data_IF_481813704727
#
_entry.id   IF_481813704727
#
_cell.length_a   1.000
_cell.length_b   1.000
_cell.length_c   1.000
_cell.angle_alpha   90.00
_cell.angle_beta   90.00
_cell.angle_gamma   90.00
#
_symmetry.space_group_name_H-M   'P 1'
#
loop_
_entity.id
_entity.type
_entity.pdbx_description
1 polymer ?
#
# COMPACT_ATOMS: atom_id res chain seq x y z
N UNK A 1 5.47 -43.84 -30.15
CA UNK A 1 5.70 -43.72 -31.74
C UNK A 1 4.57 -42.71 -32.48
N UNK A 2 5.01 -41.82 -32.83
CA UNK A 2 4.63 -40.30 -33.65
C UNK A 2 5.48 -39.50 -34.17
N UNK A 3 7.14 -39.50 -34.54
CA UNK A 3 7.65 -38.19 -35.26
C UNK A 3 6.63 -37.42 -35.87
N UNK A 4 7.28 -36.05 -35.69
CA UNK A 4 7.36 -34.77 -36.39
C UNK A 4 8.09 -34.09 -35.73
N UNK A 5 8.61 -33.39 -37.09
CA UNK A 5 10.04 -33.06 -37.14
C UNK A 5 10.10 -31.24 -36.73
N UNK A 6 11.28 -30.73 -36.81
CA UNK A 6 11.58 -29.34 -36.11
C UNK A 6 11.69 -28.30 -37.76
N UNK A 7 11.00 -27.31 -37.27
CA UNK A 7 11.40 -25.78 -38.21
C UNK A 7 10.78 -24.56 -37.21
N UNK A 8 12.11 -23.90 -37.41
CA UNK A 8 11.87 -22.17 -37.15
C UNK A 8 12.68 -21.97 -35.90
N UNK A 9 14.09 -22.66 -35.82
CA UNK A 9 15.03 -21.79 -34.71
C UNK A 9 16.14 -20.84 -35.22
N UNK A 10 16.38 -21.15 -36.57
CA UNK A 10 17.61 -20.50 -36.95
C UNK A 10 17.24 -18.44 -37.37
N UNK A 11 16.12 -18.31 -37.16
CA UNK A 11 16.27 -16.61 -37.21
C UNK A 11 16.30 -15.66 -35.88
N UNK A 12 16.12 -16.43 -34.88
CA UNK A 12 16.08 -15.74 -33.74
C UNK A 12 17.32 -15.55 -32.70
N UNK A 13 18.14 -16.87 -33.14
CA UNK A 13 19.11 -16.98 -33.09
C UNK A 13 20.62 -15.73 -33.15
N UNK A 14 20.09 -15.70 -34.34
CA UNK A 14 21.18 -14.43 -35.30
C UNK A 14 20.58 -12.87 -34.66
N UNK A 15 19.56 -12.72 -34.12
CA UNK A 15 19.32 -11.35 -33.69
C UNK A 15 19.68 -11.45 -32.41
N UNK A 16 19.94 -12.42 -31.25
CA UNK A 16 20.37 -12.68 -29.99
C UNK A 16 21.65 -12.16 -30.06
N UNK A 17 22.87 -13.14 -31.28
CA UNK A 17 23.90 -12.58 -31.56
C UNK A 17 24.39 -11.57 -31.74
N UNK A 18 23.52 -10.74 -32.78
CA UNK A 18 24.07 -9.03 -33.32
C UNK A 18 24.04 -8.61 -32.05
N UNK A 19 22.94 -8.48 -31.11
CA UNK A 19 22.48 -8.31 -29.99
C UNK A 19 23.47 -7.86 -29.00
N UNK A 20 23.99 -9.08 -28.67
CA UNK A 20 25.07 -9.81 -27.44
C UNK A 20 26.47 -8.67 -28.13
N UNK A 21 26.77 -8.72 -29.69
CA UNK A 21 27.85 -8.09 -30.05
C UNK A 21 28.19 -6.47 -29.84
N UNK A 22 26.88 -5.83 -30.47
CA UNK A 22 26.79 -5.23 -29.87
C UNK A 22 26.67 -4.27 -28.08
N UNK A 23 26.13 -5.37 -27.40
CA UNK A 23 26.16 -4.80 -25.59
C UNK A 23 27.49 -5.06 -25.27
N UNK A 24 28.24 -5.96 -25.97
CA UNK A 24 29.71 -6.20 -25.65
C UNK A 24 30.89 -4.77 -25.97
N UNK A 25 30.00 -4.31 -27.32
CA UNK A 25 31.42 -3.53 -27.88
C UNK A 25 30.66 -1.59 -27.15
N UNK A 26 29.85 -1.52 -25.98
CA UNK A 26 29.56 -0.07 -25.34
C UNK A 26 29.82 -0.84 -24.39
N UNK A 27 31.30 -1.57 -23.67
CA UNK A 27 31.76 -1.02 -22.26
C UNK A 27 33.06 -0.22 -22.09
N UNK A 28 32.32 1.23 -22.72
CA UNK A 28 33.14 2.38 -22.22
C UNK A 28 32.86 2.79 -21.36
N UNK A 29 33.26 2.16 -19.86
CA UNK A 29 32.74 2.36 -18.70
C UNK A 29 32.65 3.91 -18.09
N UNK A 30 31.32 4.78 -18.47
CA UNK A 30 31.17 5.28 -17.73
C UNK A 30 30.67 4.61 -16.65
N UNK A 31 31.25 5.94 -15.26
CA UNK A 31 30.44 5.22 -13.80
C UNK A 31 28.96 5.51 -13.68
N UNK A 32 28.25 4.57 -14.50
CA UNK A 32 26.84 4.51 -14.30
C UNK A 32 26.76 4.41 -13.03
N UNK A 33 25.54 5.17 -12.50
CA UNK A 33 24.88 5.07 -10.85
C UNK A 33 24.50 4.07 -10.77
N UNK A 34 24.78 3.43 -9.34
CA UNK A 34 24.15 2.28 -9.20
C UNK A 34 22.59 2.28 -8.83
N UNK A 35 21.59 1.31 -9.75
CA UNK A 35 20.57 1.33 -9.46
C UNK A 35 19.97 1.46 -8.04
N UNK A 36 20.47 0.75 -7.48
CA UNK A 36 20.20 0.54 -5.76
C UNK A 36 20.95 1.39 -4.69
N UNK A 37 21.52 2.42 -5.24
CA UNK A 37 22.10 3.85 -4.75
C UNK A 37 20.72 4.15 -3.79
N UNK A 38 20.79 4.62 -2.74
CA UNK A 38 19.89 5.92 -1.66
C UNK A 38 19.18 6.87 -2.64
N UNK A 39 20.50 7.33 -3.24
CA UNK A 39 19.81 8.79 -4.14
C UNK A 39 18.84 8.82 -4.89
N UNK A 40 18.51 7.99 -5.58
CA UNK A 40 17.13 8.43 -6.41
C UNK A 40 15.86 8.15 -5.08
N UNK A 41 15.61 7.91 -4.36
CA UNK A 41 15.05 7.72 -3.38
C UNK A 41 14.58 9.05 -2.71
N UNK A 42 15.61 9.61 -2.47
CA UNK A 42 15.82 11.08 -1.80
C UNK A 42 15.01 12.18 -3.02
N UNK A 43 15.33 12.14 -3.86
CA UNK A 43 15.11 12.57 -5.26
C UNK A 43 13.45 12.55 -5.41
N UNK A 44 12.93 11.45 -5.48
CA UNK A 44 11.66 11.27 -5.95
C UNK A 44 10.55 11.64 -4.28
N UNK A 45 11.51 11.75 -3.21
CA UNK A 45 10.90 12.36 -1.98
C UNK A 45 10.98 13.88 -2.37
N UNK A 46 12.01 14.75 -2.82
CA UNK A 46 12.22 15.91 -3.08
C UNK A 46 10.75 16.14 -3.77
N UNK A 47 10.90 15.97 -4.76
CA UNK A 47 10.49 15.91 -5.90
C UNK A 47 8.60 16.04 -5.30
N UNK A 48 8.10 14.64 -5.06
CA UNK A 48 6.91 14.33 -4.23
C UNK A 48 6.15 15.65 -3.22
N UNK A 49 7.33 16.02 -2.25
CA UNK A 49 7.43 16.98 -1.07
C UNK A 49 6.95 18.81 -1.89
N UNK A 50 7.63 18.62 -2.63
CA UNK A 50 7.62 19.85 -3.11
C UNK A 50 6.42 20.15 -4.12
N UNK A 51 5.85 19.31 -4.97
CA UNK A 51 4.45 18.69 -5.55
C UNK A 51 3.55 18.79 -4.71
N UNK A 52 4.14 18.45 -3.29
CA UNK A 52 2.79 18.60 -2.67
C UNK A 52 2.70 20.36 -1.81
N UNK A 53 3.61 20.37 -1.50
CA UNK A 53 3.81 22.22 -1.89
C UNK A 53 3.51 22.92 -2.29
N UNK A 54 3.15 22.68 -3.54
CA UNK A 54 2.38 23.29 -4.51
C UNK A 54 1.05 22.91 -4.57
N UNK A 55 0.61 22.20 -4.83
CA UNK A 55 -0.81 21.79 -4.36
C UNK A 55 -1.64 22.30 -2.96
N UNK A 56 -0.53 22.13 -2.25
CA UNK A 56 -1.50 22.67 -0.66
C UNK A 56 -1.62 24.13 -0.97
N UNK A 57 -0.90 24.76 -1.75
CA UNK A 57 -0.63 26.50 -2.01
C UNK A 57 -2.02 26.62 -2.91
N UNK A 58 -2.09 25.68 -3.84
CA UNK A 58 -2.99 26.43 -4.76
C UNK A 58 -4.58 25.03 -4.66
N UNK A 59 -4.46 24.77 -3.54
CA UNK A 59 -5.71 23.60 -3.63
C UNK A 59 -6.59 23.75 -2.32
N UNK A 60 -5.43 24.60 -0.75
CA UNK A 60 -5.63 24.57 0.52
C UNK A 60 -4.84 23.29 1.40
N UNK A 61 -5.24 23.75 2.67
CA UNK A 61 -4.39 22.99 3.44
C UNK A 61 -5.14 21.88 4.02
N UNK A 62 -5.14 20.78 4.51
CA UNK A 62 -5.70 20.13 4.97
C UNK A 62 -6.70 20.43 6.47
N UNK A 63 -7.83 20.30 6.66
CA UNK A 63 -8.61 20.69 8.09
C UNK A 63 -7.09 20.94 9.17
N UNK A 64 -7.41 21.38 10.28
CA UNK A 64 -6.60 20.99 11.51
C UNK A 64 -6.06 19.62 12.21
N UNK A 65 -5.27 19.17 12.53
CA UNK A 65 -4.98 17.97 12.60
C UNK A 65 -5.70 17.01 13.61
N UNK A 66 -6.44 15.97 13.10
CA UNK A 66 -7.21 15.23 13.69
C UNK A 66 -5.88 14.43 14.57
N UNK A 67 -6.87 13.92 15.70
CA UNK A 67 -6.13 13.37 16.76
C UNK A 67 -4.44 12.86 16.76
N UNK A 68 -4.18 12.48 15.80
CA UNK A 68 -3.02 11.98 15.88
C UNK A 68 -2.08 12.32 14.48
N UNK A 69 -1.58 13.73 14.69
CA UNK A 69 -0.75 14.12 14.01
C UNK A 69 0.26 13.58 12.96
N UNK A 70 1.35 13.04 13.74
CA UNK A 70 2.25 12.64 13.51
C UNK A 70 2.10 11.35 12.63
N UNK A 71 1.07 10.33 12.95
CA UNK A 71 0.57 9.02 11.78
C UNK A 71 -0.04 9.38 10.95
N UNK A 72 -0.87 11.08 10.80
CA UNK A 72 -1.19 11.58 9.61
C UNK A 72 -0.12 11.70 8.46
N UNK A 73 1.16 12.45 8.84
CA UNK A 73 2.19 12.84 8.34
C UNK A 73 2.99 11.68 7.86
N UNK A 74 3.32 10.14 8.97
CA UNK A 74 3.76 9.06 8.30
C UNK A 74 3.30 8.66 6.73
N UNK A 75 1.99 8.43 7.10
CA UNK A 75 1.18 6.96 5.90
C UNK A 75 1.79 8.09 4.57
N UNK A 76 1.96 9.63 4.22
CA UNK A 76 2.42 9.90 2.73
C UNK A 76 3.59 9.07 2.79
N UNK A 77 4.31 9.37 3.60
CA UNK A 77 6.00 8.68 2.98
C UNK A 77 6.08 6.97 3.17
N UNK A 78 5.60 6.79 3.75
CA UNK A 78 5.14 4.89 3.66
C UNK A 78 4.50 4.23 2.34
N UNK A 79 3.62 5.36 1.77
CA UNK A 79 3.42 4.98 0.41
C UNK A 79 4.06 5.70 -0.81
N UNK A 80 5.15 6.55 -0.33
CA UNK A 80 5.96 6.59 -1.66
C UNK A 80 7.20 6.10 -1.48
N UNK A 81 7.37 5.58 -0.18
CA UNK A 81 8.36 4.16 -0.29
C UNK A 81 8.41 3.02 -0.80
N UNK A 82 6.73 2.79 -0.65
CA UNK A 82 6.35 1.76 -1.89
C UNK A 82 6.51 1.85 -3.10
N UNK A 83 6.02 3.02 -3.21
CA UNK A 83 6.45 3.37 -4.72
C UNK A 83 7.69 3.49 -5.77
N UNK A 84 8.25 3.70 -4.62
CA UNK A 84 10.05 4.31 -4.87
C UNK A 84 10.91 2.36 -4.69
N UNK A 85 10.03 1.39 -4.09
CA UNK A 85 10.34 0.18 -3.84
C UNK A 85 9.81 -0.64 -5.42
N UNK A 86 8.91 -0.19 -5.94
CA UNK A 86 7.85 -0.90 -7.16
C UNK A 86 8.76 0.17 -8.37
N UNK A 87 8.94 1.27 -8.31
CA UNK A 87 10.26 1.69 -9.32
C UNK A 87 11.68 1.11 -9.27
N UNK A 88 12.23 0.34 -7.95
CA UNK A 88 13.52 0.00 -8.37
C UNK A 88 12.88 -1.60 -8.77
N UNK A 89 11.74 -2.37 -8.83
CA UNK A 89 11.37 -3.78 -8.53
C UNK A 89 11.16 -3.62 -10.66
N UNK A 90 10.61 -2.47 -10.84
CA UNK A 90 10.12 -2.33 -12.78
C UNK A 90 11.63 -2.21 -13.34
N UNK A 91 12.43 -2.02 -12.65
CA UNK A 91 13.62 -1.28 -12.99
C UNK A 91 14.49 -2.98 -13.82
N UNK A 92 14.33 -4.00 -13.01
CA UNK A 92 15.15 -5.29 -12.92
C UNK A 92 14.08 -6.31 -13.78
N UNK A 93 12.89 -5.33 -13.26
CA UNK A 93 11.17 -6.48 -14.29
C UNK A 93 11.97 -6.20 -15.75
N UNK A 94 11.75 -5.05 -16.08
CA UNK A 94 11.79 -4.57 -17.73
C UNK A 94 13.34 -5.21 -18.53
N UNK A 95 14.24 -5.76 -17.21
CA UNK A 95 15.68 -6.26 -18.16
C UNK A 95 16.00 -8.05 -18.35
N UNK A 96 14.70 -7.87 -17.21
CA UNK A 96 15.24 -9.96 -16.63
C UNK A 96 13.64 -10.14 -17.30
N UNK A 97 12.66 -9.65 -17.00
CA UNK A 97 11.26 -10.26 -17.37
C UNK A 97 10.64 -10.95 -16.45
N UNK A 98 11.44 -10.64 -15.09
CA UNK A 98 11.26 -11.40 -14.09
C UNK A 98 10.02 -10.26 -12.62
N UNK A 99 9.46 -10.19 -12.35
CA UNK A 99 8.57 -9.41 -10.90
C UNK A 99 9.55 -10.69 -9.91
N UNK A 100 10.41 -10.03 -9.55
CA UNK A 100 11.11 -10.55 -8.36
C UNK A 100 11.60 -9.66 -7.26
N UNK A 101 11.68 -9.88 -5.87
CA UNK A 101 12.56 -9.58 -4.93
C UNK A 101 14.12 -8.56 -5.19
N UNK A 102 13.91 -7.41 -5.17
CA UNK A 102 15.39 -6.64 -5.66
C UNK A 102 16.43 -7.01 -4.82
N UNK A 103 17.53 -7.28 -5.04
CA UNK A 103 18.63 -7.46 -4.04
C UNK A 103 19.43 -6.24 -3.71
N UNK A 104 18.34 -5.72 -2.44
CA UNK A 104 18.83 -4.19 -1.72
C UNK A 104 17.88 -4.09 -0.65
N UNK A 105 18.32 -4.51 0.30
CA UNK A 105 17.57 -4.38 1.94
C UNK A 105 17.26 -3.28 2.00
N UNK A 106 17.99 -1.96 1.87
CA UNK A 106 17.05 -0.53 1.37
C UNK A 106 15.94 -0.85 1.07
N UNK A 107 15.70 -1.22 -0.45
CA UNK A 107 14.74 -1.19 -1.14
C UNK A 107 13.96 -1.88 -1.00
N UNK A 108 14.10 -3.13 0.16
CA UNK A 108 12.77 -3.80 0.21
C UNK A 108 12.76 -3.21 1.63
N UNK A 109 13.11 -3.03 2.46
CA UNK A 109 12.64 -2.10 3.33
C UNK A 109 11.61 -1.33 3.46
N UNK A 110 11.93 -0.06 2.17
CA UNK A 110 10.94 1.06 1.87
C UNK A 110 9.83 0.67 1.02
N UNK A 111 9.84 -0.81 0.77
CA UNK A 111 8.49 -1.55 0.31
C UNK A 111 7.98 -2.29 1.79
N UNK A 112 8.43 -3.64 2.49
CA UNK A 112 8.12 -4.29 3.17
C UNK A 112 7.90 -4.04 4.32
N UNK A 113 8.91 -2.53 4.89
CA UNK A 113 8.69 -2.03 6.01
C UNK A 113 7.54 -1.06 6.37
N UNK A 114 7.45 -0.43 5.07
CA UNK A 114 6.05 0.76 4.94
C UNK A 114 4.96 0.13 5.55
N UNK A 115 4.30 -1.32 4.59
CA UNK A 115 3.73 -2.10 4.33
C UNK A 115 3.11 -2.40 6.19
N UNK A 116 4.62 -3.37 7.11
CA UNK A 116 4.08 -3.42 8.14
C UNK A 116 3.94 -2.36 9.23
N UNK A 117 4.30 -0.89 8.62
CA UNK A 117 3.83 0.54 9.42
C UNK A 117 2.42 0.26 9.16
N UNK A 118 2.38 0.30 8.43
CA UNK A 118 1.01 0.49 7.56
C UNK A 118 -0.43 -0.61 8.59
N UNK A 119 0.28 -2.00 8.70
CA UNK A 119 -0.44 -2.80 9.71
C UNK A 119 -0.07 -2.28 10.60
N UNK A 120 0.92 -1.91 11.86
CA UNK A 120 0.88 -0.84 12.41
C UNK A 120 -0.18 0.48 12.94
N UNK A 121 -0.23 1.09 11.73
CA UNK A 121 -1.25 2.19 11.89
C UNK A 121 -2.54 1.53 11.64
N UNK A 122 -3.04 0.86 10.96
CA UNK A 122 -4.31 0.12 11.76
C UNK A 122 -4.76 -0.49 12.63
N UNK A 123 -3.71 -1.36 13.14
CA UNK A 123 -3.50 -2.24 14.44
C UNK A 123 -3.84 -0.78 15.57
N UNK A 124 -3.13 0.19 15.62
CA UNK A 124 -2.94 1.30 16.65
C UNK A 124 -4.52 1.84 16.14
N UNK A 125 -5.34 2.44 15.47
CA UNK A 125 -6.21 3.02 15.07
C UNK A 125 -7.47 2.67 15.36
N UNK A 126 -7.71 1.03 15.57
CA UNK A 126 -8.91 0.86 15.57
C UNK A 126 -8.89 0.04 17.03
N UNK A 127 -7.66 -0.32 17.53
CA UNK A 127 -7.42 -1.07 18.87
C UNK A 127 -7.39 0.27 19.80
N UNK A 128 -7.30 1.15 19.51
CA UNK A 128 -7.16 2.90 20.14
C UNK A 128 -8.97 2.82 20.61
N UNK A 129 -9.50 2.62 19.50
CA UNK A 129 -11.10 2.29 19.55
C UNK A 129 -11.79 1.83 19.94
N UNK A 130 -11.27 -0.14 20.58
CA UNK A 130 -11.46 -0.25 21.26
C UNK A 130 -11.14 -0.75 22.33
N UNK A 131 -10.13 -0.17 22.78
CA UNK A 131 -9.81 0.67 24.04
C UNK A 131 -10.92 1.18 25.28
N UNK A 132 -11.43 2.48 23.95
CA UNK A 132 -12.43 3.42 24.24
C UNK A 132 -13.45 2.76 23.90
N UNK A 133 -13.86 1.40 23.91
CA UNK A 133 -14.95 0.56 24.20
C UNK A 133 -15.54 0.60 25.15
N UNK A 134 -14.46 0.60 26.32
CA UNK A 134 -14.62 -0.24 27.78
C UNK A 134 -15.58 1.04 28.57
N UNK A 135 -14.98 2.11 28.53
CA UNK A 135 -16.12 3.30 28.61
C UNK A 135 -17.21 3.90 27.83
N UNK A 136 -17.12 4.23 26.33
CA UNK A 136 -18.17 3.84 25.70
C UNK A 136 -18.30 3.13 24.78
N UNK A 137 -19.85 3.03 24.51
CA UNK A 137 -20.56 1.88 23.95
C UNK A 137 -19.76 2.11 22.24
N UNK A 138 -19.18 1.39 21.06
CA UNK A 138 -18.70 1.04 20.18
C UNK A 138 -19.77 1.17 18.95
N UNK A 139 -19.85 2.30 18.23
CA UNK A 139 -20.83 2.48 17.08
C UNK A 139 -20.21 1.35 16.17
N UNK A 140 -20.82 -0.29 16.05
CA UNK A 140 -20.18 -0.94 14.84
C UNK A 140 -20.74 -0.82 13.66
N UNK A 141 -21.59 -0.32 13.74
CA UNK A 141 -22.25 -0.31 11.97
C UNK A 141 -21.53 1.01 11.34
N UNK A 142 -21.35 2.17 12.28
CA UNK A 142 -20.42 3.39 11.62
C UNK A 142 -19.06 2.75 11.57
N UNK A 143 -18.49 1.81 12.50
CA UNK A 143 -16.97 1.78 11.96
C UNK A 143 -16.55 0.78 10.88
N UNK A 144 -17.13 -0.19 10.56
CA UNK A 144 -17.40 -1.04 9.13
C UNK A 144 -17.94 0.29 7.85
N UNK A 145 -18.89 0.67 8.26
CA UNK A 145 -19.53 1.52 7.08
C UNK A 145 -18.07 2.57 6.89
N UNK A 146 -17.20 3.50 8.06
CA UNK A 146 -16.16 4.28 7.66
C UNK A 146 -15.74 3.50 6.77
N UNK A 147 -15.17 2.30 7.26
CA UNK A 147 -14.01 1.07 6.74
C UNK A 147 -14.52 1.02 4.97
N UNK A 148 -15.60 0.82 4.57
CA UNK A 148 -15.87 0.10 3.29
C UNK A 148 -15.68 1.74 2.54
N UNK A 149 -16.87 2.70 2.74
CA UNK A 149 -16.27 4.05 2.63
C UNK A 149 -15.01 4.70 2.08
N UNK A 150 -13.81 4.11 3.41
CA UNK A 150 -12.95 4.64 3.14
C UNK A 150 -11.95 3.96 2.28
N UNK A 151 -12.04 2.57 2.01
CA UNK A 151 -11.07 1.74 0.78
C UNK A 151 -12.08 1.54 -0.63
N UNK A 152 -13.17 0.92 -0.29
CA UNK A 152 -13.76 0.53 -1.79
C UNK A 152 -14.11 1.65 -3.15
N UNK A 153 -14.11 3.16 -2.94
CA UNK A 153 -13.86 3.70 -3.58
C UNK A 153 -13.30 3.82 -4.80
N UNK A 154 -11.48 3.83 -3.89
CA UNK A 154 -10.44 4.25 -5.05
C UNK A 154 -9.98 2.78 -5.35
N UNK A 155 -10.29 1.41 -4.39
CA UNK A 155 -10.06 0.50 -5.01
C UNK A 155 -10.76 -0.60 -6.26
N UNK A 156 -12.17 0.68 -6.25
CA UNK A 156 -12.63 0.38 -7.43
C UNK A 156 -11.77 0.93 -8.49
N UNK A 157 -11.82 2.30 -8.64
CA UNK A 157 -11.23 3.05 -9.30
C UNK A 157 -9.68 2.49 -9.82
N UNK A 158 -8.89 2.01 -9.23
CA UNK A 158 -7.69 0.92 -9.04
C UNK A 158 -8.42 -0.11 -9.93
N UNK A 159 -9.21 -0.75 -9.43
CA UNK A 159 -9.75 -2.40 -10.37
C UNK A 159 -10.25 -1.78 -11.95
N UNK A 160 -10.92 -0.38 -11.80
CA UNK A 160 -11.19 -0.03 -13.37
C UNK A 160 -9.71 -0.27 -14.35
N UNK A 161 -9.46 0.81 -13.81
CA UNK A 161 -7.61 1.09 -14.58
C UNK A 161 -7.39 -0.23 -15.32
N UNK A 162 -7.14 -0.85 -14.11
CA UNK A 162 -6.25 -2.31 -14.51
C UNK A 162 -6.96 -2.79 -15.55
N UNK A 163 -8.35 -3.44 -15.38
CA UNK A 163 -9.22 -3.39 -16.31
C UNK A 163 -9.47 -3.23 -17.78
N UNK A 164 -9.14 -1.81 -17.45
CA UNK A 164 -8.68 -1.24 -18.96
C UNK A 164 -7.74 -1.39 -19.76
N UNK A 165 -6.94 -1.19 -18.86
CA UNK A 165 -5.65 -2.05 -19.48
C UNK A 165 -4.83 -3.40 -19.88
N UNK A 166 -5.94 -3.96 -19.29
CA UNK A 166 -5.73 -5.36 -19.40
C UNK A 166 -6.79 -4.95 -20.94
N UNK A 167 -7.53 -4.91 -21.15
CA UNK A 167 -8.63 -4.87 -22.37
C UNK A 167 -7.95 -3.96 -23.45
N UNK A 168 -6.82 -2.78 -23.42
CA UNK A 168 -6.02 -2.33 -23.89
C UNK A 168 -4.85 -3.52 -24.42
N UNK A 169 -4.34 -4.17 -23.54
CA UNK A 169 -3.09 -4.87 -23.70
C UNK A 169 -3.97 -5.82 -24.66
N UNK A 170 -5.06 -6.66 -24.07
CA UNK A 170 -5.45 -7.00 -25.17
C UNK A 170 -5.99 -7.01 -26.20
N UNK A 171 -6.16 -5.84 -27.22
CA UNK A 171 -6.77 -5.08 -28.11
C UNK A 171 -8.49 -5.22 -27.60
N UNK A 172 -9.31 -5.41 -26.94
CA UNK A 172 -10.68 -5.46 -26.79
C UNK A 172 -10.75 -6.95 -27.26
N UNK A 173 -9.36 -7.87 -27.60
CA UNK A 173 -10.45 -9.19 -28.16
C UNK A 173 -10.32 -10.05 -27.06
N UNK A 174 -11.40 -10.93 -26.92
CA UNK A 174 -11.91 -12.24 -25.74
C UNK A 174 -10.66 -13.09 -26.37
N UNK A 175 -10.00 -13.44 -25.26
CA UNK A 175 -8.91 -14.52 -25.55
C UNK A 175 -9.11 -15.93 -24.66
N UNK A 176 -9.87 -15.87 -23.82
CA UNK A 176 -10.75 -16.60 -23.09
C UNK A 176 -12.33 -16.28 -23.31
N UNK A 177 -13.09 -17.75 -22.72
CA UNK A 177 -14.29 -17.68 -22.92
C UNK A 177 -15.00 -16.45 -21.87
N UNK A 178 -16.23 -16.05 -22.34
CA UNK A 178 -16.43 -14.25 -21.55
C UNK A 178 -16.83 -14.82 -20.33
N UNK A 179 -17.41 -16.08 -19.41
CA UNK A 179 -17.54 -16.14 -18.11
C UNK A 179 -16.12 -16.24 -17.27
N UNK A 180 -15.34 -17.08 -18.16
CA UNK A 180 -13.86 -17.65 -17.11
C UNK A 180 -13.20 -15.49 -16.94
N UNK A 181 -13.63 -14.97 -17.89
CA UNK A 181 -12.84 -13.92 -18.00
C UNK A 181 -14.07 -12.69 -17.04
N UNK A 182 -15.48 -12.82 -16.86
CA UNK A 182 -16.18 -12.55 -15.88
C UNK A 182 -15.50 -12.61 -14.10
N UNK A 183 -15.48 -13.98 -14.24
CA UNK A 183 -14.56 -14.89 -12.86
C UNK A 183 -13.88 -14.33 -12.43
N UNK A 184 -12.88 -13.79 -13.26
CA UNK A 184 -11.63 -13.64 -13.00
C UNK A 184 -11.67 -11.94 -12.47
N UNK A 185 -12.47 -11.17 -13.40
CA UNK A 185 -12.35 -9.60 -12.88
C UNK A 185 -12.95 -9.60 -11.61
N UNK A 186 -14.13 -10.68 -11.11
CA UNK A 186 -14.82 -11.04 -9.97
C UNK A 186 -13.80 -10.80 -9.10
N UNK A 187 -12.97 -11.89 -8.69
CA UNK A 187 -11.95 -12.30 -8.09
C UNK A 187 -10.80 -10.79 -7.74
N UNK A 188 -10.86 -9.92 -8.68
CA UNK A 188 -10.18 -8.78 -8.77
C UNK A 188 -11.27 -7.61 -7.69
N UNK A 189 -12.26 -7.56 -8.09
CA UNK A 189 -13.15 -7.08 -7.41
C UNK A 189 -13.14 -7.40 -5.79
N UNK A 190 -12.98 -8.18 -5.48
CA UNK A 190 -12.90 -8.93 -3.64
C UNK A 190 -11.52 -8.58 -3.34
N UNK A 191 -11.39 -7.43 -3.50
CA UNK A 191 -10.04 -7.03 -2.73
C UNK A 191 -9.08 -8.11 -2.82
N UNK A 192 -8.76 -8.96 -3.96
CA UNK A 192 -8.02 -9.80 -3.83
C UNK A 192 -8.24 -11.19 -2.72
N UNK A 193 -9.18 -11.25 -1.83
CA UNK A 193 -9.21 -11.83 -1.17
C UNK A 193 -9.74 -13.35 -1.56
N UNK A 194 -10.68 -13.65 -2.72
CA UNK A 194 -10.78 -14.61 -3.10
C UNK A 194 -9.01 -15.06 -3.89
N UNK A 195 -8.39 -14.33 -4.52
CA UNK A 195 -7.70 -14.23 -5.65
C UNK A 195 -6.95 -13.19 -6.55
N UNK A 196 -6.11 -13.17 -7.36
CA UNK A 196 -5.65 -12.40 -8.01
C UNK A 196 -4.72 -12.69 -9.28
N UNK A 197 -5.89 -13.29 -10.53
CA UNK A 197 -5.45 -14.48 -11.10
C UNK A 197 -5.07 -13.20 -12.45
N UNK A 198 -4.45 -14.09 -13.22
CA UNK A 198 -4.35 -13.44 -15.02
C UNK A 198 -6.12 -13.29 -15.29
N UNK A 199 -6.02 -12.18 -15.81
CA UNK A 199 -7.16 -12.06 -16.59
C UNK A 199 -7.04 -11.64 -18.45
N UNK A 200 -8.01 -12.44 -18.97
CA UNK A 200 -8.25 -12.67 -20.21
C UNK A 200 -7.10 -13.04 -20.57
N UNK A 201 -6.25 -14.51 -20.09
CA UNK A 201 -4.97 -14.73 -20.84
C UNK A 201 -3.87 -13.77 -20.80
N UNK A 202 -3.77 -12.60 -20.12
CA UNK A 202 -2.84 -12.06 -19.56
C UNK A 202 -2.22 -12.46 -18.50
N UNK A 203 -0.59 -12.52 -18.71
CA UNK A 203 0.21 -13.22 -18.23
C UNK A 203 0.52 -12.49 -17.49
N UNK A 204 0.44 -12.35 -15.67
CA UNK A 204 1.44 -11.27 -14.57
C UNK A 204 0.43 -10.36 -15.03
N UNK A 205 -0.93 -10.19 -14.72
CA UNK A 205 -1.65 -8.88 -14.85
C UNK A 205 -1.83 -8.14 -13.51
N UNK A 206 -1.13 -8.67 -12.50
CA UNK A 206 -0.70 -8.34 -11.29
C UNK A 206 0.17 -7.11 -11.45
N UNK A 207 1.29 -7.32 -12.43
CA UNK A 207 2.03 -6.29 -12.80
C UNK A 207 1.94 -4.76 -12.97
N UNK A 208 0.32 -5.07 -13.59
CA UNK A 208 0.30 -3.28 -13.64
C UNK A 208 -0.72 -3.13 -12.51
N UNK A 209 -0.99 -3.50 -11.77
CA UNK A 209 -1.07 -2.79 -10.11
C UNK A 209 0.34 -2.71 -9.50
N UNK A 210 1.36 -3.50 -9.70
CA UNK A 210 2.66 -3.54 -9.22
C UNK A 210 2.06 -4.62 -7.93
N UNK A 211 0.99 -5.60 -8.00
CA UNK A 211 0.78 -6.67 -6.85
C UNK A 211 0.34 -6.23 -5.33
N UNK A 212 -0.32 -4.98 -5.49
CA UNK A 212 -0.21 -4.10 -3.91
C UNK A 212 -1.14 -4.24 -3.76
N UNK A 213 -2.12 -5.02 -3.92
CA UNK A 213 -3.68 -5.42 -3.86
C UNK A 213 -3.43 -6.32 -1.97
N UNK A 214 -2.26 -7.28 -2.26
CA UNK A 214 -2.29 -8.32 -1.57
C UNK A 214 -1.70 -8.38 -0.11
N UNK A 215 -2.37 -7.05 0.28
CA UNK A 215 -1.98 -6.71 1.47
C UNK A 215 -3.49 -6.05 2.31
N UNK A 216 -4.63 -5.46 1.62
CA UNK A 216 -5.57 -5.32 1.26
C UNK A 216 -6.95 -6.41 2.39
N UNK A 217 -6.78 -8.20 2.36
CA UNK A 217 -7.22 -9.02 3.19
C UNK A 217 -6.84 -9.01 4.13
N UNK A 218 -5.22 -8.80 4.47
CA UNK A 218 -4.60 -8.93 5.83
C UNK A 218 -5.61 -7.79 6.55
N UNK A 219 -5.92 -6.75 6.04
CA UNK A 219 -6.19 -5.32 6.94
C UNK A 219 -8.11 -5.79 7.46
N UNK A 220 -8.54 -6.38 5.76
CA UNK A 220 -10.27 -6.86 6.29
C UNK A 220 -10.47 -7.35 7.48
N UNK A 221 -9.75 -8.72 7.07
CA UNK A 221 -9.48 -9.78 8.28
C UNK A 221 -9.63 -9.39 9.52
N UNK A 222 -8.23 -8.19 9.68
CA UNK A 222 -8.00 -7.40 11.06
C UNK A 222 -9.49 -6.46 11.50
N UNK A 223 -9.83 -6.00 10.36
CA UNK A 223 -11.13 -5.16 10.84
C UNK A 223 -12.55 -6.51 11.35
N UNK A 224 -12.39 -7.08 10.49
CA UNK A 224 -13.75 -8.42 11.07
C UNK A 224 -13.40 -9.34 11.91
N UNK A 225 -12.18 -9.01 12.81
CA UNK A 225 -11.65 -9.69 13.90
C UNK A 225 -11.75 -8.61 15.24
N UNK A 226 -11.95 -7.57 15.17
CA UNK A 226 -11.88 -6.38 16.24
C UNK A 226 -13.14 -6.96 17.11
N UNK A 227 -14.55 -7.13 16.89
CA UNK A 227 -15.48 -7.68 17.75
C UNK A 227 -14.86 -8.68 19.32
N UNK A 228 -14.01 -9.68 18.13
CA UNK A 228 -13.39 -10.40 19.17
C UNK A 228 -12.43 -9.97 20.22
N UNK A 229 -11.51 -8.92 19.79
CA UNK A 229 -10.36 -8.23 20.22
C UNK A 229 -11.40 -7.42 21.58
N UNK A 230 -12.72 -6.72 21.10
CA UNK A 230 -13.21 -5.99 22.00
C UNK A 230 -14.11 -6.73 23.14
N UNK A 231 -14.60 -8.35 22.63
CA UNK A 231 -14.68 -9.12 23.93
C UNK A 231 -14.22 -9.40 24.60
N UNK A 232 -12.51 -9.51 24.29
CA UNK A 232 -11.50 -10.36 25.26
C UNK A 232 -10.99 -9.01 25.99
N UNK A 233 -11.20 -7.80 25.51
CA UNK A 233 -10.68 -6.89 26.57
C UNK A 233 -11.97 -6.41 27.88
N UNK A 234 -13.43 -6.84 27.52
CA UNK A 234 -14.20 -6.86 28.34
C UNK A 234 -15.22 -5.96 27.61
N UNK A 235 -15.46 -5.09 26.42
CA UNK A 235 -16.23 -4.40 25.42
C UNK A 235 -17.25 -4.75 25.58
N UNK A 236 -18.60 -4.40 25.45
CA UNK A 236 -19.75 -4.78 25.07
C UNK A 236 -19.46 -5.05 23.63
N UNK A 237 -20.06 -6.04 23.39
CA UNK A 237 -20.25 -6.37 22.07
C UNK A 237 -21.50 -6.92 21.42
N UNK A 238 -22.27 -6.43 20.57
CA UNK A 238 -23.58 -7.68 19.98
C UNK A 238 -23.10 -8.50 19.26
N UNK A 239 -23.87 -9.83 19.38
CA UNK A 239 -23.64 -11.09 19.43
C UNK A 239 -23.44 -11.49 17.50
N UNK A 240 -24.20 -10.24 16.60
CA UNK A 240 -24.34 -10.82 15.24
C UNK A 240 -22.85 -10.11 15.04
N UNK A 241 -21.64 -9.57 15.92
CA UNK A 241 -20.50 -9.22 15.41
C UNK A 241 -19.90 -10.03 15.82
N UNK A 242 -20.01 -10.38 16.83
CA UNK A 242 -19.05 -12.21 17.14
C UNK A 242 -19.58 -13.21 16.27
N UNK A 243 -20.38 -13.29 16.08
CA UNK A 243 -20.57 -14.32 14.72
C UNK A 243 -19.85 -13.51 13.81
N UNK A 244 -19.84 -12.74 13.42
CA UNK A 244 -18.99 -12.56 12.15
C UNK A 244 -17.83 -12.35 12.49
N UNK A 245 -17.28 -12.53 13.47
CA UNK A 245 -16.12 -12.39 13.93
C UNK A 245 -15.08 -13.37 13.83
N UNK A 246 -16.35 -14.69 14.55
CA UNK A 246 -15.87 -16.11 14.82
C UNK A 246 -15.98 -17.12 13.37
N UNK A 247 -16.94 -16.64 12.26
CA UNK A 247 -16.94 -17.27 11.25
C UNK A 247 -15.61 -16.56 10.43
N UNK A 248 -15.50 -15.55 10.42
CA UNK A 248 -13.60 -15.17 10.00
C UNK A 248 -12.61 -15.78 10.24
N UNK A 249 -12.89 -15.76 11.58
CA UNK A 249 -11.76 -16.57 12.57
C UNK A 249 -11.47 -18.31 11.19
N UNK A 250 -12.86 -18.39 11.52
CA UNK A 250 -13.40 -19.92 10.75
C UNK A 250 -12.35 -19.86 9.51
N UNK A 251 -12.88 -18.74 8.75
CA UNK A 251 -12.71 -18.69 7.42
C UNK A 251 -11.32 -18.60 6.92
N UNK A 252 -10.59 -18.13 8.03
CA UNK A 252 -8.80 -17.90 7.60
C UNK A 252 -7.81 -18.76 8.22
N UNK A 253 -8.70 -20.00 8.55
CA UNK A 253 -7.74 -21.56 8.25
C UNK A 253 -8.23 -21.82 7.30
N UNK A 254 -9.29 -21.84 6.38
CA UNK A 254 -8.91 -21.72 4.77
C UNK A 254 -8.01 -21.06 4.66
N UNK A 255 -8.09 -19.66 4.25
CA UNK A 255 -7.13 -18.62 4.00
C UNK A 255 -6.02 -18.91 4.51
N UNK A 256 -5.01 -19.42 5.16
CA UNK A 256 -4.07 -19.91 5.63
C UNK A 256 -2.92 -18.71 5.33
N UNK A 257 -3.26 -17.34 6.07
CA UNK A 257 -2.63 -16.10 6.48
C UNK A 257 -1.00 -16.16 6.74
N UNK A 258 -0.12 -15.99 6.32
CA UNK A 258 0.88 -15.69 7.00
C UNK A 258 0.99 -15.18 8.24
N UNK A 259 1.63 -16.19 9.18
CA UNK A 259 1.02 -15.52 10.43
C UNK A 259 2.12 -14.10 10.63
N UNK A 260 3.04 -13.57 10.22
CA UNK A 260 4.27 -13.17 10.28
C UNK A 260 3.82 -11.50 9.99
N UNK A 261 3.33 -11.82 8.96
CA UNK A 261 2.57 -10.03 8.29
C UNK A 261 1.96 -9.93 9.23
N UNK A 262 1.02 -10.88 9.64
CA UNK A 262 -0.26 -9.94 10.47
C UNK A 262 0.64 -9.71 12.20
N UNK A 263 1.72 -10.23 12.39
CA UNK A 263 2.25 -9.78 13.68
C UNK A 263 2.77 -8.23 13.54
N UNK A 264 2.40 -7.72 12.89
CA UNK A 264 3.17 -5.93 12.91
C UNK A 264 1.57 -5.67 13.24
N UNK A 265 0.77 -5.98 13.29
CA UNK A 265 -0.59 -5.04 13.84
C UNK A 265 -0.82 -5.09 15.12
N UNK A 266 0.10 -6.35 15.93
CA UNK A 266 0.73 -6.30 17.45
C UNK A 266 1.07 -4.90 18.02
N UNK A 267 2.36 -4.87 17.02
CA UNK A 267 2.95 -3.46 17.68
C UNK A 267 2.10 -1.91 17.39
N UNK A 268 1.40 -2.21 16.78
CA UNK A 268 0.05 -0.89 16.60
C UNK A 268 -0.84 -1.01 17.64
N UNK A 269 -1.32 -2.46 18.01
CA UNK A 269 -2.19 -2.64 19.22
C UNK A 269 -1.09 -2.27 20.48
N UNK A 270 -0.04 -2.36 20.71
CA UNK A 270 1.03 -1.86 21.54
C UNK A 270 0.54 -0.66 21.69
N UNK A 271 1.20 -0.02 20.82
CA UNK A 271 1.44 1.70 20.86
C UNK A 271 -0.17 2.21 21.17
N UNK A 272 -1.28 1.77 20.58
CA UNK A 272 -2.30 2.06 21.65
C UNK A 272 -2.89 2.04 23.04
N UNK A 273 -1.76 0.82 23.41
CA UNK A 273 -2.35 0.67 25.29
C UNK A 273 -0.69 1.72 25.53
N UNK A 274 0.48 1.71 25.12
CA UNK A 274 1.25 2.91 25.63
C UNK A 274 0.71 4.08 25.48
N UNK A 275 0.12 4.74 24.23
CA UNK A 275 -0.16 5.99 24.04
C UNK A 275 -0.79 6.35 25.35
N UNK A 276 -1.89 6.26 25.96
CA UNK A 276 -2.79 6.14 26.96
C UNK A 276 -1.87 6.35 28.80
N UNK A 277 -0.67 6.18 28.35
CA UNK A 277 -0.28 6.22 29.57
C UNK A 277 0.59 7.64 29.40
N UNK A 278 1.23 8.34 30.52
CA UNK A 278 1.81 9.62 30.28
C UNK A 278 3.17 9.42 30.23
N UNK A 279 4.55 8.50 31.15
CA UNK A 279 5.34 8.43 30.52
C UNK A 279 6.03 8.13 28.87
N UNK A 280 5.74 7.71 28.34
CA UNK A 280 5.69 7.33 26.79
C UNK A 280 5.47 8.38 25.74
N UNK A 281 4.59 9.12 26.25
CA UNK A 281 4.41 10.52 25.46
C UNK A 281 5.60 11.85 25.73
N UNK A 282 5.97 11.75 27.52
CA UNK A 282 7.07 12.60 27.53
C UNK A 282 8.27 12.32 26.97
N UNK A 283 8.12 11.18 27.10
CA UNK A 283 9.79 10.47 26.22
C UNK A 283 9.88 10.64 24.52
N UNK A 284 8.61 10.74 24.46
CA UNK A 284 8.54 10.92 22.63
C UNK A 284 8.32 12.28 22.16
N UNK A 285 8.03 13.29 23.35
CA UNK A 285 8.58 14.67 23.22
C UNK A 285 9.71 15.02 23.10
N UNK A 286 10.37 14.29 23.37
CA UNK A 286 11.85 14.87 23.14
C UNK A 286 12.58 14.66 21.34
N UNK A 287 13.62 15.45 21.41
CA UNK A 287 14.46 15.14 20.19
C UNK A 287 15.59 13.43 20.11
N UNK A 288 15.84 13.47 21.36
CA UNK A 288 16.46 12.00 21.72
C UNK A 288 15.17 10.93 21.10
N UNK A 289 14.12 11.21 21.63
CA UNK A 289 13.33 9.66 20.77
C UNK A 289 12.98 9.81 19.38
N UNK A 290 12.96 11.03 18.52
CA UNK A 290 13.13 11.23 17.22
C UNK A 290 14.48 10.60 16.90
N UNK A 291 15.85 10.58 17.29
CA UNK A 291 16.86 9.58 17.31
C UNK A 291 16.94 8.80 17.24
N UNK A 292 16.48 7.87 18.65
CA UNK A 292 16.04 6.83 18.99
C UNK A 292 15.49 6.20 17.36
N UNK A 293 13.86 6.71 17.08
CA UNK A 293 13.37 5.99 16.23
C UNK A 293 13.86 6.13 14.80
N UNK A 294 14.80 7.15 14.35
CA UNK A 294 15.46 6.95 13.73
C UNK A 294 16.45 5.96 13.24
N UNK A 295 16.96 5.74 14.86
CA UNK A 295 17.87 4.50 15.07
C UNK A 295 17.51 3.07 15.02
N UNK A 296 16.26 3.33 14.87
CA UNK A 296 15.40 1.56 15.20
C UNK A 296 15.20 1.65 13.42
N UNK A 297 14.83 2.75 12.86
CA UNK A 297 14.21 2.14 11.54
C UNK A 297 15.86 2.09 10.57
N UNK A 298 16.54 2.44 10.73
CA UNK A 298 18.24 2.51 10.34
C UNK A 298 18.71 1.04 10.49
N UNK A 299 18.68 0.69 11.78
CA UNK A 299 18.94 -0.86 11.83
C UNK A 299 18.44 -1.48 11.56
N UNK A 300 17.19 -1.37 11.36
CA UNK A 300 15.59 -2.73 10.55
C UNK A 300 17.33 -2.65 8.89
N UNK A 301 17.60 -1.78 8.11
CA UNK A 301 17.97 -2.29 7.62
C UNK A 301 19.39 -2.87 7.59
N UNK A 302 19.44 -3.58 8.24
CA UNK A 302 20.72 -4.77 8.66
C UNK A 302 20.60 -5.76 8.44
N UNK A 303 18.95 -5.92 8.56
CA UNK A 303 17.68 -7.43 8.58
C UNK A 303 17.81 -8.02 7.22
N UNK A 304 17.74 -8.42 6.06
CA UNK A 304 17.49 -8.86 4.60
C UNK A 304 15.88 -9.24 5.07
N UNK A 305 15.45 -9.59 5.99
CA UNK A 305 13.65 -9.73 6.25
C UNK A 305 13.49 -8.95 7.24
N UNK A 306 12.45 -7.98 6.90
CA UNK A 306 11.44 -7.22 7.20
C UNK A 306 10.73 -7.78 8.30
N UNK A 307 10.27 -8.99 8.28
CA UNK A 307 9.15 -9.71 8.87
C UNK A 307 9.67 -10.80 10.44
N UNK A 308 11.30 -10.72 10.00
CA UNK A 308 12.06 -11.05 11.35
C UNK A 308 11.62 -10.58 12.58
N UNK A 309 11.40 -11.35 13.93
CA UNK A 309 11.14 -11.19 14.99
C UNK A 309 12.28 -9.92 15.29
N UNK A 310 13.13 -9.53 15.23
CA UNK A 310 14.05 -8.64 15.23
C UNK A 310 13.29 -7.15 14.58
N UNK A 311 13.78 -7.21 13.69
CA UNK A 311 13.47 -5.57 12.54
C UNK A 311 11.58 -5.76 12.69
N UNK A 312 10.75 -6.48 13.34
CA UNK A 312 9.39 -6.40 13.79
C UNK A 312 9.42 -5.32 15.29
N UNK A 313 10.49 -5.91 16.49
CA UNK A 313 10.75 -5.61 17.33
C UNK A 313 11.47 -3.99 16.90
N UNK A 314 12.18 -3.48 16.64
CA UNK A 314 12.69 -2.13 16.21
C UNK A 314 11.37 -1.42 15.58
N UNK A 315 10.78 -2.19 14.33
CA UNK A 315 9.77 -1.10 13.78
C UNK A 315 8.65 -0.61 14.95
N UNK A 316 8.06 -1.77 15.87
CA UNK A 316 7.43 -1.56 16.77
C UNK A 316 8.06 -0.56 17.71
N UNK A 317 8.95 -0.56 18.27
CA UNK A 317 9.35 0.29 19.10
C UNK A 317 9.39 1.99 18.20
N UNK A 318 9.87 1.77 17.16
CA UNK A 318 9.80 3.54 16.47
C UNK A 318 8.21 3.49 16.12
N UNK A 319 7.68 2.35 15.57
CA UNK A 319 6.15 3.13 16.09
C UNK A 319 5.17 3.42 17.22
N UNK A 320 5.67 2.96 18.39
CA UNK A 320 5.31 3.45 19.82
C UNK A 320 5.88 4.68 19.88
N UNK A 321 6.66 5.07 19.40
CA UNK A 321 7.60 6.57 19.70
C UNK A 321 6.72 7.64 18.68
N UNK A 322 6.46 7.22 17.65
CA UNK A 322 6.10 7.89 16.64
C UNK A 322 4.40 8.27 17.31
N UNK A 323 3.57 7.09 17.14
CA UNK A 323 1.76 6.62 17.98
C UNK A 323 2.31 8.06 19.39
N UNK A 324 3.28 7.60 20.00
CA UNK A 324 2.76 8.85 21.49
C UNK A 324 3.45 10.24 20.98
N UNK A 325 3.67 10.54 19.91
CA UNK A 325 4.01 12.26 20.07
C UNK A 325 5.30 12.28 19.16
N UNK A 326 5.92 11.53 19.14
CA UNK A 326 7.73 11.57 18.43
C UNK A 326 7.34 12.37 16.33
N UNK A 327 7.62 13.52 16.31
CA UNK A 327 7.63 14.45 15.31
C UNK A 327 8.44 14.15 14.28
N UNK A 328 9.89 13.47 14.21
CA UNK A 328 10.75 13.82 13.62
C UNK A 328 11.50 15.04 13.02
N UNK A 329 11.53 15.96 14.20
CA UNK A 329 12.04 17.21 14.33
C UNK A 329 11.39 18.08 13.26
N UNK A 330 9.78 17.75 13.79
CA UNK A 330 8.50 18.67 12.69
C UNK A 330 8.03 18.23 11.43
N UNK A 331 8.94 17.31 11.33
CA UNK A 331 8.97 16.51 9.90
C UNK A 331 7.21 15.73 9.53
N UNK A 332 6.71 15.07 10.52
CA UNK A 332 5.71 14.24 10.45
C UNK A 332 4.30 15.23 10.51
N UNK A 333 4.87 16.22 11.27
CA UNK A 333 3.68 17.04 11.59
C UNK A 333 3.11 18.78 11.09
N UNK A 334 4.41 18.63 10.02
CA UNK A 334 4.31 19.87 8.95
C UNK A 334 2.56 19.40 8.21
N UNK A 335 2.40 20.55 7.22
CA UNK A 335 1.31 20.54 6.56
C UNK A 335 1.68 19.79 5.40
N UNK A 336 2.71 19.93 4.76
CA UNK A 336 2.94 19.44 3.39
C UNK A 336 2.80 17.56 3.90
N UNK A 337 2.97 17.05 5.00
CA UNK A 337 3.44 15.69 5.09
C UNK A 337 2.17 15.32 5.60
N UNK A 338 1.20 15.89 6.27
CA UNK A 338 0.34 15.62 6.23
C UNK A 338 -1.06 15.54 5.45
N UNK A 339 -0.94 16.66 4.33
CA UNK A 339 -1.75 16.74 2.99
C UNK A 339 -1.60 15.29 2.34
N UNK A 340 0.24 14.73 1.83
CA UNK A 340 0.73 13.69 1.18
C UNK A 340 -0.41 12.90 1.88
N UNK A 341 -0.55 12.54 3.29
CA UNK A 341 -0.71 11.53 4.22
C UNK A 341 -2.08 10.42 3.79
N UNK A 342 -3.06 12.30 3.51
CA UNK A 342 -4.47 11.97 2.94
C UNK A 342 -4.75 11.64 2.08
N UNK A 343 -4.11 11.58 0.74
CA UNK A 343 -3.74 10.70 -0.58
C UNK A 343 -3.33 9.15 -0.58
N UNK A 344 -2.41 9.31 0.85
CA UNK A 344 -1.41 8.18 0.77
C UNK A 344 -2.11 6.96 0.31
N UNK A 345 -3.68 6.59 0.49
CA UNK A 345 -4.29 5.46 -0.45
C UNK A 345 -4.20 5.24 -1.52
N UNK A 346 -4.66 6.43 -2.22
CA UNK A 346 -4.00 6.90 -3.87
C UNK A 346 -3.49 6.23 -3.76
N UNK A 347 -2.28 7.07 -3.50
CA UNK A 347 -0.22 7.03 -4.00
C UNK A 347 -0.32 5.31 -3.72
N UNK A 348 -0.81 4.83 -3.05
CA UNK A 348 -0.52 3.02 -2.51
C UNK A 348 -1.39 2.41 -3.44
N UNK A 349 -2.24 2.49 -3.97
CA UNK A 349 -3.23 2.18 -5.21
C UNK A 349 -2.70 2.06 -6.49
N UNK A 350 -2.36 3.46 -6.86
CA UNK A 350 -2.25 4.15 -8.18
C UNK A 350 -1.14 3.58 -8.87
N UNK A 351 0.33 3.71 -7.84
CA UNK A 351 1.69 3.88 -8.28
C UNK A 351 2.15 2.76 -9.04
N UNK A 352 1.72 1.85 -9.40
CA UNK A 352 2.11 0.14 -10.06
C UNK A 352 1.25 0.88 -11.50
N UNK A 353 0.02 1.39 -11.31
CA UNK A 353 -0.30 1.51 -12.57
C UNK A 353 0.13 3.16 -13.34
N UNK A 354 0.55 4.00 -12.51
CA UNK A 354 1.15 4.95 -13.15
C UNK A 354 2.95 4.63 -13.79
N UNK A 355 3.52 3.61 -12.98
CA UNK A 355 4.66 3.05 -13.30
C UNK A 355 4.93 1.98 -14.56
N UNK A 356 3.33 1.20 -14.86
CA UNK A 356 2.79 0.08 -15.77
C UNK A 356 2.82 1.38 -17.29
N UNK A 357 1.92 2.16 -17.07
CA UNK A 357 1.55 2.88 -18.00
C UNK A 357 2.91 3.86 -18.68
N UNK A 358 3.84 4.47 -17.17
CA UNK A 358 4.94 5.05 -17.91
C UNK A 358 6.20 4.51 -18.80
N UNK A 359 6.22 3.33 -18.22
CA UNK A 359 7.03 1.90 -18.89
C UNK A 359 6.90 1.47 -20.30
N UNK A 360 5.55 1.23 -20.32
CA UNK A 360 5.10 0.34 -21.40
C UNK A 360 4.04 0.65 -22.33
N UNK A 361 3.50 1.90 -21.77
CA UNK A 361 2.93 2.83 -23.13
C UNK A 361 3.47 4.23 -23.48
N UNK A 362 4.10 5.11 -22.63
CA UNK A 362 4.95 6.16 -23.11
C UNK A 362 6.37 5.89 -23.63
N UNK A 363 6.99 5.12 -23.07
CA UNK A 363 8.60 4.62 -23.36
C UNK A 363 8.20 3.52 -24.19
N UNK A 364 7.02 2.66 -24.56
CA UNK A 364 7.32 1.52 -24.89
C UNK A 364 8.22 0.37 -24.15
N UNK A 365 8.06 -0.89 -24.11
CA UNK A 365 8.82 -1.81 -23.39
C UNK A 365 10.23 -1.88 -23.62
N UNK A 366 10.57 -2.01 -25.36
CA UNK A 366 11.86 -1.66 -25.69
C UNK A 366 12.72 -0.81 -24.94
N UNK A 367 12.39 0.22 -25.44
CA UNK A 367 13.12 1.59 -25.14
C UNK A 367 13.21 1.84 -23.40
N UNK A 368 12.08 0.78 -22.92
CA UNK A 368 12.51 1.44 -21.60
C UNK A 368 13.55 0.75 -20.99
N UNK A 369 13.56 -0.63 -21.33
CA UNK A 369 14.76 -1.64 -21.35
C UNK A 369 16.14 -1.61 -21.53
N UNK A 370 15.93 -0.58 -22.35
CA UNK A 370 17.65 0.09 -22.58
C UNK A 370 18.03 1.68 -22.18
N UNK A 371 16.72 1.75 -21.07
CA UNK A 371 17.45 2.91 -20.24
C UNK A 371 18.62 2.88 -19.81
N UNK A 372 19.76 3.65 -19.15
CA UNK A 372 20.75 3.33 -18.07
C UNK A 372 19.60 4.02 -16.58
N UNK A 373 20.69 3.54 -15.73
CA UNK A 373 19.87 3.51 -14.26
C UNK A 373 19.80 4.81 -13.95
N UNK A 374 20.29 5.49 -14.51
CA UNK A 374 19.95 7.57 -14.28
C UNK A 374 18.64 8.00 -14.81
N UNK A 375 18.82 7.16 -16.25
CA UNK A 375 17.49 7.64 -17.21
C UNK A 375 16.27 7.42 -16.38
N UNK A 376 16.20 5.66 -16.05
CA UNK A 376 14.94 5.09 -15.53
C UNK A 376 14.55 6.23 -14.01
N UNK A 377 15.43 6.37 -13.13
CA UNK A 377 15.51 7.09 -12.26
C UNK A 377 15.12 8.58 -12.51
N UNK A 378 15.37 9.37 -13.39
CA UNK A 378 15.23 10.53 -13.89
C UNK A 378 13.76 10.71 -14.16
N UNK A 379 12.98 9.36 -15.13
CA UNK A 379 11.80 8.97 -15.47
C UNK A 379 11.00 8.84 -14.25
N UNK A 380 11.22 8.08 -13.07
CA UNK A 380 10.28 7.70 -11.98
C UNK A 380 10.33 9.93 -11.40
N UNK A 381 11.37 10.24 -11.17
CA UNK A 381 11.53 11.49 -10.51
C UNK A 381 10.56 12.50 -11.42
N UNK A 382 10.20 12.58 -12.37
CA UNK A 382 9.32 13.18 -13.70
C UNK A 382 8.04 12.75 -13.28
N UNK A 383 7.88 10.97 -13.06
CA UNK A 383 6.66 10.64 -12.97
C UNK A 383 5.94 11.26 -11.52
N UNK A 384 6.97 11.40 -10.98
CA UNK A 384 6.16 12.05 -9.22
C UNK A 384 5.49 12.65 -9.16
N UNK A 385 5.62 14.15 -9.80
CA UNK A 385 4.61 15.14 -9.78
C UNK A 385 3.27 14.74 -10.39
N UNK A 386 3.19 13.83 -11.20
CA UNK A 386 2.30 13.72 -11.78
C UNK A 386 1.32 12.38 -10.85
N UNK A 387 2.21 11.61 -10.62
CA UNK A 387 1.26 10.07 -9.87
C UNK A 387 0.87 11.51 -8.11
N UNK A 388 1.66 12.37 -7.94
CA UNK A 388 0.92 13.07 -6.30
C UNK A 388 0.29 14.02 -6.89
N UNK A 389 0.10 14.71 -8.20
CA UNK A 389 -1.79 15.49 -8.45
C UNK A 389 -2.04 14.47 -8.80
N UNK A 390 -1.99 13.35 -9.27
CA UNK A 390 -3.09 12.08 -10.06
C UNK A 390 -3.95 12.07 -8.49
N UNK A 391 -3.00 11.43 -7.33
CA UNK A 391 -3.34 11.13 -6.34
C UNK A 391 -4.17 11.88 -5.41
N UNK A 392 -4.00 13.36 -5.50
CA UNK A 392 -4.16 14.63 -4.73
C UNK A 392 -5.86 14.83 -5.49
N UNK A 393 -6.23 14.68 -6.88
CA UNK A 393 -7.73 15.09 -7.44
C UNK A 393 -8.34 13.78 -6.59
N UNK A 394 -7.50 12.95 -7.31
CA UNK A 394 -8.58 11.18 -6.91
C UNK A 394 -9.17 11.24 -5.43
N UNK A 395 -7.98 11.57 -4.40
CA UNK A 395 -8.76 11.91 -2.82
C UNK A 395 -9.81 13.09 -3.09
N UNK A 396 -9.52 14.19 -3.64
CA UNK A 396 -10.60 14.82 -3.64
C UNK A 396 -11.94 14.37 -4.15
N UNK A 397 -11.80 14.24 -5.14
CA UNK A 397 -13.02 13.46 -6.07
C UNK A 397 -14.10 12.42 -5.83
N UNK A 398 -12.96 11.27 -5.23
CA UNK A 398 -13.55 9.81 -4.66
C UNK A 398 -13.22 9.48 -3.58
N UNK A 399 -12.00 9.32 -2.53
CA UNK A 399 -12.09 9.58 -1.25
C UNK A 399 -12.69 10.13 -0.43
N UNK A 400 -13.01 11.10 -0.43
CA UNK A 400 -13.10 12.47 0.63
C UNK A 400 -14.76 12.53 0.34
N UNK A 401 -15.60 12.59 -0.93
CA UNK A 401 -17.07 12.60 -1.13
C UNK A 401 -17.63 11.34 -0.48
N UNK A 402 -17.18 10.22 -0.88
CA UNK A 402 -17.56 8.62 0.01
C UNK A 402 -17.12 8.60 1.65
N UNK A 403 -15.70 9.30 1.91
CA UNK A 403 -15.70 9.75 2.98
C UNK A 403 -16.94 10.36 3.87
N UNK A 404 -17.17 11.28 3.19
CA UNK A 404 -18.30 12.12 3.68
C UNK A 404 -19.22 11.97 4.19
N UNK A 405 -19.65 11.05 3.58
CA UNK A 405 -21.04 9.73 3.46
C UNK A 405 -21.18 8.68 4.73
N UNK A 406 -20.17 8.67 5.31
CA UNK A 406 -20.04 7.58 6.58
C UNK A 406 -21.50 8.06 7.47
N UNK A 407 -21.81 8.88 7.81
CA UNK A 407 -23.11 8.95 8.94
C UNK A 407 -24.32 9.03 8.12
N UNK A 408 -24.05 9.46 7.11
CA UNK A 408 -25.62 9.21 5.90
C UNK A 408 -25.88 7.83 5.51
N UNK A 409 -24.88 7.03 5.26
CA UNK A 409 -24.64 5.78 4.84
C UNK A 409 -25.27 4.67 6.36
N UNK A 410 -24.71 5.35 7.48
CA UNK A 410 -24.70 4.95 9.02
C UNK A 410 -26.06 4.51 9.08
N UNK A 411 -26.36 5.97 9.37
CA UNK A 411 -27.86 5.92 9.74
C UNK A 411 -28.81 5.28 9.25
N UNK A 412 -28.60 5.75 7.82
CA UNK A 412 -29.60 4.49 6.58
C UNK A 412 -29.91 3.23 6.94
N UNK A 413 -28.61 2.65 7.20
CA UNK A 413 -28.63 1.03 7.57
C UNK A 413 -28.99 1.02 9.02
N UNK A 414 -29.01 1.53 9.91
CA UNK A 414 -29.76 1.39 11.46
C UNK A 414 -31.08 2.03 11.03
N UNK A 415 -31.54 2.53 10.46
CA UNK A 415 -33.39 2.52 10.46
C UNK A 415 -33.65 1.23 9.77
N UNK A 416 -33.31 0.63 8.83
CA UNK A 416 -33.40 -0.56 8.29
C UNK A 416 -33.06 -1.75 9.17
N UNK A 417 -32.41 -1.63 9.95
CA UNK A 417 -32.18 -3.34 11.25
C UNK A 417 -32.98 -3.14 11.95
N UNK A 418 -33.71 -4.66 12.21
CA UNK A 418 -35.14 -4.63 13.28
C UNK A 418 -34.23 -4.71 13.91
N UNK A 419 -34.94 -3.65 15.30
CA UNK A 419 -34.41 -3.30 16.28
C UNK A 419 -34.18 -1.80 17.06
N UNK A 420 -34.34 -1.21 15.94
CA UNK A 420 -34.08 0.36 16.63
C UNK A 420 -35.13 1.35 16.75
N UNK A 421 -36.19 0.87 16.65
CA UNK A 421 -37.93 1.25 16.71
C UNK A 421 -37.95 0.51 17.80
N UNK A 422 -37.41 -0.30 18.85
CA UNK A 422 -37.73 0.03 20.16
C UNK A 422 -37.24 1.15 21.25
N UNK A 423 -36.70 1.77 20.90
CA UNK A 423 -35.90 2.66 22.33
C UNK A 423 -36.83 4.44 21.88
N UNK A 424 -37.93 4.84 20.88
CA UNK A 424 -38.48 5.59 19.89
C UNK A 424 -39.65 5.93 21.02
N UNK A 425 -40.26 5.00 21.86
CA UNK A 425 -41.67 4.55 22.53
C UNK A 425 -41.36 5.00 23.46
#
# INVERSE_FOLDING_TARGET
>A
MAELAPLAETGFIGIVSATRDRLAAQEVESPSMNPLSPIPAVLVLLAAIFTTRILVRALGAPPAARRFATIDGLRGYLALFVFVHHAAITYFNLRTGSWVRVPSTFYNFLGHGSVALFFMITGFLFFSKILDGRAKAIDWAKLYVSRLLRLTPMYLLSMLLLLTIVGIVTQWQLREEPTIVLREAFKWLTFTILDSPDVNGLANTFTIDAGVTWSLPYEWFYYLLLPLFAFVIGARVPVVYLVIALATLTYLVHWDPEPYRSAAFLGGMAAAVFQRNSWPRRLAATHGASLLAIGCLATCLAFPNVYAVGPLVLLSIAFILIACGTNLFGVLVSTVSRSLGEAAYSIYLLHGIVLYVTFHFIFDHVSAAGLSAEQHWLVVAAATPLLVTICFVTFRSVERPALGQTNNVTAWINARLPGSRAHAR
#
